data_IF_111354905910
#
_entry.id   IF_111354905910
#
_cell.length_a   1.000
_cell.length_b   1.000
_cell.length_c   1.000
_cell.angle_alpha   90.00
_cell.angle_beta   90.00
_cell.angle_gamma   90.00
#
_symmetry.space_group_name_H-M   'P 1'
#
loop_
_entity.id
_entity.type
_entity.pdbx_description
1 polymer ?
#
# COMPACT_ATOMS: atom_id res chain seq x y z
N UNK A 1 33.28 3.27 -3.25
CA UNK A 1 32.59 3.47 -4.51
C UNK A 1 32.74 2.42 -5.31
N UNK A 2 31.40 1.88 -5.87
CA UNK A 2 31.92 0.49 -6.68
C UNK A 2 31.71 1.24 -8.69
N UNK A 3 33.06 0.14 -9.17
CA UNK A 3 33.42 1.04 -10.47
C UNK A 3 33.14 -0.21 -11.35
N UNK A 4 31.26 -0.26 -11.62
CA UNK A 4 30.64 -1.18 -12.50
C UNK A 4 29.20 -0.35 -12.95
N UNK A 5 28.59 -0.98 -13.86
CA UNK A 5 27.23 -0.40 -14.03
C UNK A 5 26.51 -1.81 -14.10
N UNK A 6 25.11 -1.45 -13.20
CA UNK A 6 24.95 -3.05 -12.04
C UNK A 6 23.33 -2.58 -13.02
N UNK A 7 23.02 -4.40 -13.36
CA UNK A 7 22.08 -4.45 -13.60
C UNK A 7 20.99 -5.33 -12.57
N UNK A 8 19.56 -4.49 -12.41
CA UNK A 8 19.09 -5.20 -11.48
C UNK A 8 18.06 -6.80 -11.71
N UNK A 9 17.72 -7.34 -11.45
CA UNK A 9 17.53 -8.77 -11.99
C UNK A 9 16.13 -8.66 -12.85
N UNK A 10 15.97 -9.60 -13.62
CA UNK A 10 14.67 -10.01 -14.66
C UNK A 10 13.31 -10.11 -13.98
N UNK A 11 12.45 -9.36 -13.84
CA UNK A 11 11.28 -8.85 -13.42
C UNK A 11 9.87 -9.19 -13.98
N UNK A 12 9.44 -10.20 -13.11
CA UNK A 12 8.19 -11.04 -13.91
C UNK A 12 7.05 -10.91 -12.58
N UNK A 13 6.01 -10.09 -12.98
CA UNK A 13 4.50 -10.51 -11.97
C UNK A 13 4.83 -11.72 -11.20
N UNK A 14 4.55 -11.78 -10.04
CA UNK A 14 4.52 -12.19 -8.87
C UNK A 14 3.49 -13.70 -8.87
N UNK A 15 3.57 -14.80 -8.97
CA UNK A 15 2.74 -15.63 -9.42
C UNK A 15 1.34 -15.64 -8.39
N UNK A 16 0.13 -15.79 -8.56
CA UNK A 16 -1.05 -16.01 -8.41
C UNK A 16 -1.43 -17.30 -7.81
N UNK A 17 -1.29 -17.74 -6.27
CA UNK A 17 -1.57 -19.11 -5.88
C UNK A 17 -2.59 -18.98 -6.08
N UNK A 18 -2.73 -21.11 -6.13
CA UNK A 18 -4.48 -21.20 -6.26
C UNK A 18 -5.10 -21.30 -5.01
N UNK A 19 -4.63 -21.97 -3.77
CA UNK A 19 -5.13 -22.48 -2.49
C UNK A 19 -6.05 -23.20 -3.10
N UNK A 20 -6.31 -24.47 -3.45
CA UNK A 20 -7.17 -25.11 -3.81
C UNK A 20 -6.69 -26.70 -2.37
N UNK A 21 -8.18 -26.98 -2.74
CA UNK A 21 -8.11 -28.03 -1.21
C UNK A 21 -6.95 -28.75 -1.69
N UNK A 22 -6.28 -28.75 -0.25
CA UNK A 22 -5.01 -30.13 0.09
C UNK A 22 -3.54 -29.44 -0.54
N UNK A 23 -4.01 -27.74 -0.93
CA UNK A 23 -2.71 -27.18 -1.16
C UNK A 23 -1.56 -26.72 0.47
N UNK A 24 -0.87 -26.51 0.22
CA UNK A 24 0.02 -26.31 1.43
C UNK A 24 0.20 -24.77 1.77
N UNK A 25 -0.17 -23.90 0.46
CA UNK A 25 -0.44 -22.99 0.85
C UNK A 25 -1.49 -22.36 1.73
N UNK A 26 -2.86 -23.25 1.22
CA UNK A 26 -4.14 -23.25 1.84
C UNK A 26 -3.94 -23.25 3.14
N UNK A 27 -3.04 -24.94 3.78
CA UNK A 27 -2.90 -25.08 5.08
C UNK A 27 -2.06 -23.99 6.07
N UNK A 28 -0.99 -22.96 5.39
CA UNK A 28 0.05 -22.19 6.46
C UNK A 28 -1.21 -20.99 6.07
N UNK A 29 -2.29 -20.35 5.44
CA UNK A 29 -2.71 -19.56 5.19
C UNK A 29 -3.63 -19.96 6.94
N UNK A 30 -4.37 -20.79 6.88
CA UNK A 30 -5.36 -21.34 7.53
C UNK A 30 -4.40 -21.41 9.26
N UNK A 31 -3.39 -22.06 9.15
CA UNK A 31 -2.35 -22.03 10.37
C UNK A 31 -2.10 -20.43 10.97
N UNK A 32 -1.85 -19.64 9.97
CA UNK A 32 -1.50 -18.08 10.11
C UNK A 32 -2.80 -17.51 10.79
N UNK A 33 -4.08 -17.69 10.26
CA UNK A 33 -5.52 -17.68 10.62
C UNK A 33 -5.88 -17.51 12.37
N UNK A 34 -5.29 -18.80 12.27
CA UNK A 34 -5.83 -19.53 13.79
C UNK A 34 -4.56 -18.86 14.56
N UNK A 35 -3.22 -18.80 14.66
CA UNK A 35 -2.09 -18.16 15.16
C UNK A 35 -2.74 -16.89 15.35
N UNK A 36 -3.33 -16.21 14.95
CA UNK A 36 -3.67 -14.55 14.88
C UNK A 36 -4.86 -14.42 15.79
N UNK A 37 -5.85 -15.62 15.64
CA UNK A 37 -7.06 -15.49 16.49
C UNK A 37 -6.64 -16.30 17.84
N UNK A 38 -5.60 -17.09 18.59
CA UNK A 38 -5.92 -17.37 19.37
C UNK A 38 -4.81 -16.65 20.53
N UNK A 39 -4.35 -15.69 20.06
CA UNK A 39 -3.80 -14.43 20.99
C UNK A 39 -3.87 -12.85 20.34
N UNK A 40 -4.06 -12.67 21.33
CA UNK A 40 -4.31 -10.82 21.22
C UNK A 40 -2.88 -10.26 20.53
N UNK A 41 -2.70 -9.48 19.81
CA UNK A 41 -2.09 -8.81 19.06
C UNK A 41 -1.98 -7.46 20.16
N UNK A 42 -0.44 -7.29 20.27
CA UNK A 42 -0.25 -5.85 20.84
C UNK A 42 0.07 -5.09 19.60
N UNK A 43 -0.07 -3.69 18.75
CA UNK A 43 0.65 -3.70 17.62
C UNK A 43 1.03 -2.61 18.05
N UNK A 44 2.48 -1.99 17.92
CA UNK A 44 3.45 -0.52 18.70
C UNK A 44 3.20 0.18 16.92
N UNK A 45 2.85 1.36 17.50
CA UNK A 45 4.15 2.37 15.75
C UNK A 45 5.32 1.75 16.47
N UNK A 46 6.12 2.68 14.89
CA UNK A 46 7.05 2.12 14.33
C UNK A 46 7.88 3.86 13.71
N UNK A 47 8.50 4.09 15.22
CA UNK A 47 8.85 5.34 15.04
C UNK A 47 11.17 5.20 15.66
N UNK A 48 11.40 5.79 14.40
CA UNK A 48 13.45 5.36 14.29
C UNK A 48 13.89 4.33 14.34
N UNK A 49 13.09 3.27 14.34
CA UNK A 49 13.53 1.93 14.28
C UNK A 49 13.04 1.34 15.85
N UNK A 50 12.24 1.71 16.68
CA UNK A 50 11.64 1.53 18.04
C UNK A 50 10.16 1.27 17.80
N UNK A 51 9.73 -0.05 18.55
CA UNK A 51 8.19 -0.34 19.01
C UNK A 51 7.59 0.59 19.85
N UNK A 52 6.93 1.19 19.78
CA UNK A 52 6.61 2.13 20.52
C UNK A 52 5.25 2.09 20.76
N UNK A 53 4.74 1.69 21.96
CA UNK A 53 3.31 1.56 22.66
C UNK A 53 2.96 2.86 23.75
N UNK A 54 1.78 2.91 23.61
CA UNK A 54 0.64 3.80 24.47
C UNK A 54 -0.38 3.15 24.99
N UNK A 55 -0.57 4.32 26.43
CA UNK A 55 -1.61 3.43 27.27
C UNK A 55 -2.89 4.16 26.56
N UNK A 56 -3.21 4.51 25.39
CA UNK A 56 -4.43 4.86 24.70
C UNK A 56 -4.17 3.74 23.93
N UNK A 57 -5.47 2.62 24.01
CA UNK A 57 -5.17 1.55 23.24
C UNK A 57 -6.57 1.55 22.38
N UNK A 58 -6.58 1.08 21.51
CA UNK A 58 -7.84 0.67 20.37
C UNK A 58 -7.81 -0.73 19.93
N UNK A 59 -8.72 -1.22 20.40
CA UNK A 59 -8.90 -2.51 20.08
C UNK A 59 -9.60 -2.86 18.46
N UNK A 60 -8.81 -4.39 17.66
CA UNK A 60 -9.33 -4.20 16.42
C UNK A 60 -10.15 -5.33 16.33
N UNK A 61 -10.81 -5.35 15.82
CA UNK A 61 -12.08 -6.24 15.46
C UNK A 61 -12.19 -6.85 13.98
N UNK A 62 -12.28 -8.27 13.75
CA UNK A 62 -12.11 -8.08 12.28
C UNK A 62 -13.67 -8.12 11.11
N UNK A 63 -14.00 -7.32 10.02
CA UNK A 63 -15.43 -6.91 9.73
C UNK A 63 -16.31 -7.82 9.84
N UNK A 64 -16.01 -8.92 9.54
CA UNK A 64 -17.06 -10.05 9.56
C UNK A 64 -17.22 -11.10 10.44
N UNK A 65 -16.47 -10.57 11.82
CA UNK A 65 -16.37 -11.11 12.68
C UNK A 65 -16.32 -10.31 13.95
N UNK A 66 -17.23 -8.94 14.23
CA UNK A 66 -17.27 -7.67 15.38
C UNK A 66 -17.11 -8.03 16.57
N UNK A 67 -17.24 -9.54 17.33
CA UNK A 67 -17.34 -10.45 18.35
C UNK A 67 -16.15 -10.94 18.94
N UNK A 68 -15.27 -10.96 17.50
CA UNK A 68 -13.36 -11.62 18.24
C UNK A 68 -12.36 -10.20 18.12
N UNK A 69 -12.17 -10.26 19.22
CA UNK A 69 -10.75 -9.29 19.05
C UNK A 69 -9.50 -10.12 18.90
N UNK A 70 -9.22 -9.28 18.10
CA UNK A 70 -7.68 -9.37 17.52
C UNK A 70 -6.39 -8.85 18.26
N UNK A 71 -6.83 -8.30 18.82
CA UNK A 71 -6.02 -7.50 20.02
C UNK A 71 -6.17 -5.93 20.12
N UNK A 72 -5.31 -5.31 20.23
CA UNK A 72 -4.96 -3.68 20.23
C UNK A 72 -3.81 -3.18 19.49
N UNK A 73 -4.15 -1.79 19.01
CA UNK A 73 -3.04 -1.10 18.61
C UNK A 73 -3.09 -0.05 19.77
N UNK A 74 -1.25 0.74 19.39
CA UNK A 74 -1.26 1.96 20.42
C UNK A 74 -1.75 3.09 19.78
N UNK A 75 -2.44 4.08 19.87
CA UNK A 75 -3.12 5.40 19.27
C UNK A 75 -2.09 6.23 19.85
N UNK A 76 -1.50 7.09 19.24
CA UNK A 76 -0.48 7.68 18.92
C UNK A 76 -1.49 9.51 19.31
N UNK A 77 -0.51 10.46 19.57
CA UNK A 77 -1.12 11.73 19.64
C UNK A 77 0.23 12.58 18.79
N UNK A 78 -0.31 13.95 19.27
CA UNK A 78 0.62 14.78 18.50
C UNK A 78 2.09 14.78 18.46
N UNK A 79 2.71 14.30 19.97
CA UNK A 79 4.19 14.27 20.08
C UNK A 79 4.74 12.84 19.11
N UNK A 80 3.88 11.93 19.15
CA UNK A 80 4.00 10.80 18.39
C UNK A 80 4.21 11.17 16.81
N UNK A 81 3.60 12.35 16.45
CA UNK A 81 3.69 12.89 15.00
C UNK A 81 4.95 13.70 14.89
N UNK A 82 5.37 14.09 15.80
CA UNK A 82 6.76 15.14 16.02
C UNK A 82 7.75 14.50 16.13
N UNK A 83 7.74 13.06 17.06
CA UNK A 83 9.02 12.22 16.77
C UNK A 83 9.27 11.20 15.41
N UNK A 84 8.25 11.04 14.75
CA UNK A 84 8.01 10.37 13.60
C UNK A 84 9.06 11.33 12.50
N UNK A 85 8.68 12.78 12.71
CA UNK A 85 9.55 13.63 11.52
C UNK A 85 10.54 13.80 11.97
N UNK A 86 10.73 14.09 12.94
CA UNK A 86 12.60 14.09 13.57
C UNK A 86 12.84 12.82 13.29
N UNK A 87 12.93 11.57 13.39
CA UNK A 87 13.52 10.50 12.94
C UNK A 87 13.44 10.14 11.33
N UNK A 88 12.38 10.54 10.70
CA UNK A 88 12.59 10.46 9.18
C UNK A 88 13.52 11.75 8.85
N UNK A 89 13.75 12.84 9.45
CA UNK A 89 14.85 13.81 9.31
C UNK A 89 15.90 13.56 9.76
N UNK A 90 16.18 13.04 10.68
CA UNK A 90 17.41 12.52 11.24
C UNK A 90 18.00 11.06 10.32
N UNK A 91 17.04 10.22 9.81
CA UNK A 91 17.67 9.27 8.99
C UNK A 91 17.97 9.85 7.22
N UNK A 92 17.70 11.02 7.41
CA UNK A 92 17.39 11.10 5.65
C UNK A 92 18.91 11.31 4.90
N UNK A 93 20.03 11.88 5.72
CA UNK A 93 21.17 12.36 5.43
C UNK A 93 21.91 10.46 4.69
N UNK A 94 21.77 10.07 5.64
CA UNK A 94 22.51 9.05 5.21
C UNK A 94 21.63 7.77 4.65
N UNK A 95 20.91 7.98 4.76
CA UNK A 95 19.94 7.18 3.74
C UNK A 95 20.08 7.65 2.06
N UNK A 96 20.11 8.77 1.97
CA UNK A 96 19.65 9.71 0.58
C UNK A 96 21.33 9.34 0.23
N UNK A 97 22.51 9.43 1.20
CA UNK A 97 23.94 9.01 0.89
C UNK A 97 23.98 7.29 0.51
N UNK A 98 23.65 6.67 0.46
CA UNK A 98 23.73 5.10 0.29
C UNK A 98 23.01 4.51 -1.16
N UNK A 99 24.03 4.13 -1.64
CA UNK A 99 23.85 3.90 -3.19
C UNK A 99 22.76 3.24 -3.81
N UNK A 100 22.14 3.44 -4.95
CA UNK A 100 21.09 3.73 -5.51
C UNK A 100 20.50 1.71 -5.47
N UNK A 101 21.55 1.11 -5.95
CA UNK A 101 21.71 -0.27 -5.61
C UNK A 101 21.12 -1.00 -4.15
N UNK A 102 22.06 -0.63 -3.25
CA UNK A 102 21.96 -0.89 -2.15
C UNK A 102 20.40 -0.65 -1.67
N UNK A 103 19.45 0.83 -1.60
CA UNK A 103 18.25 0.90 -1.51
C UNK A 103 17.49 0.31 -2.41
N UNK A 104 17.94 -0.15 -3.69
CA UNK A 104 16.91 -1.12 -4.39
C UNK A 104 16.59 -2.45 -3.99
N UNK A 105 18.02 -3.00 -3.25
CA UNK A 105 18.37 -4.61 -2.92
C UNK A 105 16.96 -4.72 -1.81
N UNK A 106 16.87 -3.61 -0.67
CA UNK A 106 16.13 -4.32 0.37
C UNK A 106 14.50 -4.57 -0.08
N UNK A 107 14.21 -3.49 -1.37
CA UNK A 107 12.95 -3.62 -1.77
C UNK A 107 12.57 -4.82 -2.64
N UNK A 108 14.00 -5.22 -3.31
CA UNK A 108 14.22 -6.77 -3.60
C UNK A 108 13.53 -8.03 -2.66
N UNK A 109 14.49 -7.80 -1.61
CA UNK A 109 14.45 -8.41 -0.53
C UNK A 109 13.11 -8.36 -0.05
N UNK A 110 12.34 -7.19 0.14
CA UNK A 110 11.04 -7.43 0.87
C UNK A 110 10.08 -8.03 -0.33
N UNK A 111 9.93 -8.05 -1.06
CA UNK A 111 9.32 -8.77 -2.13
C UNK A 111 9.63 -10.02 -2.09
N UNK A 112 10.89 -10.81 -1.82
CA UNK A 112 11.22 -12.21 -1.87
C UNK A 112 10.47 -12.38 0.14
N UNK A 113 10.55 -11.91 0.65
CA UNK A 113 10.39 -12.17 1.95
C UNK A 113 8.61 -12.01 2.02
N UNK A 114 7.90 -11.43 1.58
CA UNK A 114 6.38 -11.40 0.96
C UNK A 114 6.06 -12.99 0.09
N UNK A 115 6.89 -12.81 -1.23
CA UNK A 115 6.40 -13.90 -1.74
C UNK A 115 6.74 -15.37 -0.89
N UNK A 116 7.67 -15.49 -0.42
CA UNK A 116 7.77 -16.93 0.73
C UNK A 116 7.94 -16.59 2.06
N UNK A 117 8.37 -16.51 2.79
CA UNK A 117 7.98 -16.82 4.33
C UNK A 117 6.78 -15.69 5.35
N UNK A 118 6.83 -14.64 4.69
CA UNK A 118 5.66 -14.08 5.01
C UNK A 118 4.10 -13.80 4.47
N UNK A 119 4.16 -14.82 3.15
CA UNK A 119 3.13 -15.07 2.51
C UNK A 119 1.50 -15.24 3.27
N UNK A 120 1.87 -16.20 4.07
CA UNK A 120 0.83 -16.78 4.72
C UNK A 120 0.13 -16.06 5.64
N UNK A 121 1.44 -15.38 6.70
CA UNK A 121 1.21 -14.32 7.42
C UNK A 121 0.34 -13.05 7.02
N UNK A 122 1.15 -12.35 6.17
CA UNK A 122 0.33 -11.35 4.76
C UNK A 122 -1.03 -11.33 4.57
N UNK A 123 -1.68 -12.71 4.15
CA UNK A 123 -2.34 -13.08 3.37
C UNK A 123 -3.50 -12.83 4.52
N UNK A 124 -2.94 -13.69 5.94
CA UNK A 124 -4.13 -14.06 7.07
C UNK A 124 -4.62 -12.47 7.65
N UNK A 125 -3.04 -11.67 7.61
CA UNK A 125 -3.66 -10.40 8.43
C UNK A 125 -4.25 -9.75 7.38
N UNK A 126 -4.59 -9.98 6.07
CA UNK A 126 -5.73 -8.68 5.43
C UNK A 126 -6.57 -9.60 5.65
N UNK A 127 -6.84 -10.41 5.39
CA UNK A 127 -8.63 -11.49 5.61
C UNK A 127 -8.85 -10.88 6.78
N UNK A 128 -7.76 -11.14 7.65
CA UNK A 128 -8.71 -10.83 8.85
C UNK A 128 -9.26 -9.34 8.81
N UNK A 129 -7.78 -8.03 8.80
CA UNK A 129 -8.20 -6.89 9.10
C UNK A 129 -9.25 -6.19 8.38
N UNK A 130 -9.30 -6.58 7.38
CA UNK A 130 -9.93 -6.44 5.97
C UNK A 130 -11.05 -6.92 5.11
N UNK A 131 -11.20 -8.21 5.80
CA UNK A 131 -12.38 -8.78 5.77
C UNK A 131 -12.13 -8.90 3.95
N UNK A 132 -11.03 -9.86 3.40
CA UNK A 132 -11.08 -10.07 2.02
C UNK A 132 -11.26 -11.77 1.94
N UNK A 133 -12.04 -12.08 0.93
CA UNK A 133 -11.38 -14.01 0.80
C UNK A 133 -9.88 -13.85 0.55
N UNK A 134 -9.56 -14.93 -0.07
CA UNK A 134 -8.32 -16.08 0.27
C UNK A 134 -7.40 -14.89 -1.35
N UNK A 135 -8.54 -15.28 -1.90
CA UNK A 135 -8.04 -14.99 -3.59
C UNK A 135 -7.88 -13.34 -3.43
N UNK A 136 -8.46 -12.46 -2.98
CA UNK A 136 -8.38 -11.24 -2.71
C UNK A 136 -7.45 -10.41 -1.79
N UNK A 137 -7.12 -11.38 -1.06
CA UNK A 137 -6.04 -11.02 -0.36
C UNK A 137 -5.08 -11.35 -1.18
N UNK A 138 -4.32 -12.37 -1.77
CA UNK A 138 -3.48 -12.69 -2.59
C UNK A 138 -3.25 -11.72 -3.60
N UNK A 139 -4.02 -11.74 -4.23
CA UNK A 139 -4.05 -10.62 -5.43
C UNK A 139 -3.20 -9.28 -5.05
N UNK A 140 -3.88 -8.74 -3.90
CA UNK A 140 -3.35 -7.75 -3.02
C UNK A 140 -2.28 -7.47 -2.15
N UNK A 141 -2.23 -8.19 -1.48
CA UNK A 141 -1.05 -8.09 -0.39
C UNK A 141 0.28 -8.58 -0.61
N UNK A 142 0.41 -9.79 -1.44
CA UNK A 142 1.10 -10.46 -2.30
C UNK A 142 1.46 -10.25 -3.07
N UNK A 143 1.09 -10.71 -4.21
CA UNK A 143 1.33 -10.27 -5.48
C UNK A 143 0.99 -9.30 -6.26
N UNK A 144 0.05 -8.05 -6.22
CA UNK A 144 0.68 -6.77 -6.48
C UNK A 144 1.50 -5.93 -5.64
N UNK A 145 1.13 -6.38 -4.17
CA UNK A 145 2.77 -5.69 -3.37
C UNK A 145 4.33 -6.21 -3.70
N UNK A 146 4.49 -7.13 -4.04
CA UNK A 146 5.62 -8.21 -4.75
C UNK A 146 6.23 -7.16 -5.69
N UNK A 147 5.22 -6.95 -7.19
CA UNK A 147 4.92 -6.55 -8.37
C UNK A 147 5.15 -5.17 -8.03
N UNK A 148 4.89 -3.95 -7.21
CA UNK A 148 5.43 -3.09 -6.44
C UNK A 148 6.54 -2.76 -6.50
N UNK A 149 7.12 -3.26 -5.41
CA UNK A 149 8.20 -3.59 -5.26
C UNK A 149 9.65 -3.86 -6.35
N UNK A 150 9.38 -4.95 -6.93
CA UNK A 150 10.06 -5.54 -8.19
C UNK A 150 10.19 -4.22 -9.36
N UNK A 151 8.70 -3.54 -9.68
CA UNK A 151 8.88 -3.12 -10.72
C UNK A 151 9.02 -1.65 -10.53
N UNK A 152 8.93 -1.32 -9.42
CA UNK A 152 9.69 0.24 -8.71
C UNK A 152 11.28 0.13 -8.82
N UNK A 153 11.58 -0.87 -8.68
CA UNK A 153 13.22 -1.14 -9.11
C UNK A 153 13.31 -0.91 -10.05
N UNK A 154 13.09 -1.67 -10.78
CA UNK A 154 12.91 -1.56 -12.76
C UNK A 154 12.86 -0.23 -13.28
N UNK A 155 11.65 0.79 -12.57
CA UNK A 155 11.71 2.00 -13.55
C UNK A 155 12.40 2.34 -12.97
N UNK A 156 13.07 2.71 -11.33
CA UNK A 156 14.03 3.15 -10.95
C UNK A 156 15.20 3.26 -11.92
N UNK A 157 15.27 2.03 -12.17
CA UNK A 157 17.28 2.23 -12.85
C UNK A 157 16.44 2.45 -14.25
N UNK A 158 15.34 2.27 -15.41
CA UNK A 158 15.17 2.95 -16.02
C UNK A 158 15.06 4.39 -16.46
N UNK A 159 14.56 5.48 -15.14
CA UNK A 159 14.50 6.56 -15.25
C UNK A 159 16.12 7.01 -14.92
N UNK A 160 17.01 6.76 -13.74
CA UNK A 160 18.44 6.76 -13.52
C UNK A 160 19.21 6.46 -15.22
N UNK A 161 19.05 5.53 -16.32
CA UNK A 161 19.39 5.51 -17.36
C UNK A 161 18.86 6.67 -18.20
N UNK A 162 18.33 7.02 -18.17
CA UNK A 162 17.74 8.94 -19.07
C UNK A 162 18.77 9.92 -18.88
N UNK A 163 20.07 10.05 -19.67
CA UNK A 163 20.88 10.93 -19.83
C UNK A 163 20.70 11.90 -20.85
N UNK A 164 21.59 13.07 -20.92
CA UNK A 164 21.42 14.04 -21.71
C UNK A 164 22.29 13.94 -22.82
N UNK A 165 22.52 14.03 -24.22
CA UNK A 165 23.34 14.00 -24.86
C UNK A 165 24.57 14.99 -24.55
N UNK A 166 25.69 14.99 -25.19
CA UNK A 166 26.76 15.24 -24.62
C UNK A 166 27.95 16.00 -25.76
N UNK A 167 27.71 17.42 -26.32
CA UNK A 167 29.18 18.50 -27.19
C UNK A 167 30.02 17.99 -27.20
N UNK A 168 30.51 18.19 -28.44
CA UNK A 168 32.64 18.09 -28.46
C UNK A 168 32.70 18.95 -27.62
N UNK A 169 34.11 18.50 -26.38
CA UNK A 169 34.57 19.02 -25.53
C UNK A 169 33.46 19.13 -24.32
N UNK A 170 32.36 18.56 -24.51
CA UNK A 170 31.58 18.90 -23.27
C UNK A 170 30.85 17.60 -22.80
N UNK A 171 31.10 17.01 -21.10
CA UNK A 171 30.18 16.48 -20.92
C UNK A 171 29.09 16.39 -19.86
N UNK A 172 28.06 16.17 -20.40
CA UNK A 172 26.57 16.08 -19.46
C UNK A 172 26.22 15.54 -18.74
N UNK A 173 25.78 15.28 -17.46
CA UNK A 173 25.13 14.42 -16.37
C UNK A 173 24.23 14.71 -15.83
N UNK A 174 23.06 13.69 -16.02
CA UNK A 174 21.93 14.58 -15.10
C UNK A 174 21.82 13.28 -13.98
N UNK A 175 21.89 13.98 -12.56
CA UNK A 175 21.83 13.82 -11.02
C UNK A 175 20.07 13.38 -10.39
N UNK A 176 19.54 12.37 -10.74
CA UNK A 176 18.25 12.25 -10.26
C UNK A 176 18.11 12.44 -8.47
N UNK A 177 18.25 13.83 -7.85
CA UNK A 177 17.94 13.75 -6.17
C UNK A 177 17.15 13.38 -5.51
N UNK A 178 16.60 12.42 -4.27
CA UNK A 178 15.94 12.96 -3.47
C UNK A 178 15.08 14.39 -3.05
N UNK A 179 14.14 14.53 -2.78
CA UNK A 179 13.45 15.52 -1.89
C UNK A 179 13.81 16.04 -0.71
N UNK A 180 14.35 17.08 -0.59
CA UNK A 180 14.69 17.83 0.66
C UNK A 180 13.62 17.71 1.31
N UNK A 181 14.07 17.41 2.88
CA UNK A 181 12.24 17.25 3.90
C UNK A 181 12.22 15.65 3.47
N UNK A 182 10.79 15.70 4.32
CA UNK A 182 10.43 13.93 4.79
C UNK A 182 8.85 13.81 3.99
N UNK A 183 8.72 12.87 3.52
CA UNK A 183 7.19 12.84 2.88
C UNK A 183 6.21 12.04 3.51
N UNK A 184 4.68 12.59 3.61
CA UNK A 184 3.80 12.26 4.38
C UNK A 184 2.81 10.97 3.52
N UNK A 185 3.07 9.90 3.84
CA UNK A 185 2.03 8.86 3.40
C UNK A 185 0.76 8.72 4.03
N UNK A 186 -0.43 9.02 3.25
CA UNK A 186 -1.81 8.24 4.13
C UNK A 186 -2.03 7.36 2.76
N UNK A 187 -2.58 6.20 3.59
CA UNK A 187 -3.02 4.90 2.80
C UNK A 187 -4.54 4.40 2.97
N UNK A 188 -5.26 4.43 2.42
CA UNK A 188 -6.11 3.84 2.29
C UNK A 188 -6.76 2.14 2.89
N UNK A 189 -7.94 1.82 3.23
CA UNK A 189 -8.41 0.21 3.73
C UNK A 189 -8.04 -0.71 2.85
N UNK A 190 -8.39 0.12 1.43
CA UNK A 190 -8.90 -1.49 0.68
C UNK A 190 -7.79 -2.33 0.12
N UNK A 191 -6.81 -1.62 -0.05
CA UNK A 191 -5.27 -2.25 -0.70
C UNK A 191 -4.08 -2.60 0.58
N UNK A 192 -3.81 -3.72 1.05
CA UNK A 192 -2.72 -3.52 1.76
C UNK A 192 -1.59 -3.69 0.75
N UNK A 193 -1.28 -3.80 -0.90
CA UNK A 193 -0.39 -3.43 -1.35
C UNK A 193 -0.31 -1.97 -1.88
N UNK A 194 -0.99 -0.79 -1.75
CA UNK A 194 -1.04 0.58 -1.53
C UNK A 194 -0.19 1.40 -0.60
N UNK A 195 -0.80 0.23 0.58
CA UNK A 195 -0.44 0.75 1.66
C UNK A 195 0.83 0.26 2.06
N UNK A 196 1.35 -0.54 1.40
CA UNK A 196 3.24 -0.50 1.20
C UNK A 196 3.89 0.26 -0.18
N UNK A 197 3.13 0.55 -0.30
CA UNK A 197 3.65 1.07 -2.17
C UNK A 197 3.85 2.32 -1.48
N UNK A 198 2.79 3.23 -1.18
CA UNK A 198 2.64 4.48 -1.26
C UNK A 198 4.02 5.18 -0.20
N UNK A 199 4.41 4.50 0.89
CA UNK A 199 5.77 4.86 2.05
C UNK A 199 6.92 4.34 1.49
N UNK A 200 6.94 2.88 0.30
CA UNK A 200 8.08 2.40 0.18
C UNK A 200 8.67 2.88 -1.39
N UNK A 201 7.68 3.27 -2.43
CA UNK A 201 8.10 3.80 -3.53
C UNK A 201 8.80 5.62 -3.37
N UNK A 202 8.06 6.41 -2.50
CA UNK A 202 9.59 7.23 -2.45
C UNK A 202 10.54 6.92 -1.40
N UNK A 203 10.46 5.98 -0.51
CA UNK A 203 11.44 5.53 0.38
C UNK A 203 12.97 4.83 -0.71
N UNK A 204 12.34 4.26 -1.59
CA UNK A 204 13.35 3.85 -2.76
C UNK A 204 13.98 4.37 -3.43
N UNK A 205 13.55 5.80 -3.93
CA UNK A 205 14.08 6.97 -4.32
C UNK A 205 15.42 8.06 -3.61
N UNK A 206 15.25 7.44 -2.44
CA UNK A 206 15.93 8.25 -0.92
C UNK A 206 15.18 9.34 0.12
N UNK A 207 14.30 9.12 -0.45
CA UNK A 207 12.76 9.64 0.76
C UNK A 207 13.04 9.27 2.31
N UNK A 208 12.73 10.01 2.81
CA UNK A 208 12.55 9.30 4.26
C UNK A 208 10.98 9.69 4.71
N UNK A 209 9.97 8.84 5.49
CA UNK A 209 8.87 8.80 5.51
C UNK A 209 8.28 9.14 6.63
N UNK A 210 7.11 9.78 6.67
CA UNK A 210 6.27 9.32 7.98
C UNK A 210 5.12 8.77 7.37
N UNK A 211 4.75 7.69 7.81
CA UNK A 211 3.33 6.64 7.27
C UNK A 211 2.40 7.11 8.39
N UNK A 212 1.36 7.17 7.89
CA UNK A 212 -0.21 6.77 8.31
C UNK A 212 -1.40 5.82 7.51
N UNK A 213 -1.52 4.84 8.15
CA UNK A 213 -2.36 4.14 7.20
C UNK A 213 -3.73 4.61 7.92
N UNK A 214 -4.89 4.01 7.09
CA UNK A 214 -6.50 3.80 7.84
C UNK A 214 -6.52 2.86 8.61
N UNK A 215 -6.84 3.14 9.76
CA UNK A 215 -7.29 2.15 11.13
C UNK A 215 -7.81 1.06 11.18
N UNK A 216 -8.95 0.56 10.41
CA UNK A 216 -8.96 -0.52 9.50
C UNK A 216 -8.09 -1.35 8.83
N UNK A 217 -7.20 -0.90 8.75
CA UNK A 217 -5.70 -1.83 7.98
C UNK A 217 -4.53 -1.72 9.01
N UNK A 218 -4.18 -1.22 10.07
CA UNK A 218 -3.19 -1.14 10.66
C UNK A 218 -2.83 -2.62 11.12
N UNK A 219 -4.08 -3.67 11.43
CA UNK A 219 -3.08 -5.24 11.13
C UNK A 219 -2.35 -5.48 10.23
N UNK A 220 -2.55 -5.67 8.84
CA UNK A 220 -1.98 -5.92 7.61
C UNK A 220 -0.78 -4.77 7.50
N UNK A 221 -0.65 -3.40 7.88
CA UNK A 221 0.53 -2.52 8.23
C UNK A 221 1.71 -2.97 8.79
N UNK A 222 1.07 -3.36 10.14
CA UNK A 222 2.25 -3.58 11.20
C UNK A 222 2.95 -4.70 10.45
N UNK A 223 2.69 -5.85 9.71
CA UNK A 223 3.35 -6.57 9.55
C UNK A 223 4.14 -6.42 7.75
N UNK A 224 3.87 -5.45 7.26
CA UNK A 224 4.41 -4.46 6.31
C UNK A 224 5.61 -3.83 6.51
N UNK A 225 5.62 -3.36 8.16
CA UNK A 225 6.74 -2.82 8.68
C UNK A 225 7.38 -4.25 9.29
N UNK A 226 7.15 -4.96 9.86
CA UNK A 226 7.92 -6.69 9.72
C UNK A 226 8.88 -6.86 9.31
N UNK A 227 8.17 -6.77 7.38
CA UNK A 227 8.87 -6.79 6.33
C UNK A 227 10.19 -6.17 5.69
N UNK A 228 10.00 -4.68 6.29
CA UNK A 228 10.64 -3.70 5.70
C UNK A 228 11.63 -3.41 6.78
N UNK A 229 11.74 -3.80 8.28
CA UNK A 229 12.96 -4.36 9.18
C UNK A 229 13.26 -6.08 8.44
N UNK A 230 12.86 -6.91 8.34
CA UNK A 230 13.32 -7.64 8.41
C UNK A 230 14.45 -7.83 6.72
N UNK A 231 13.91 -7.24 5.91
CA UNK A 231 14.51 -6.58 4.80
C UNK A 231 15.55 -5.77 4.91
N UNK A 232 16.07 -5.18 6.30
CA UNK A 232 17.19 -4.61 6.28
C UNK A 232 16.79 -2.55 6.20
N UNK A 233 15.70 -2.20 5.77
CA UNK A 233 15.34 -1.13 5.71
C UNK A 233 15.32 0.00 7.33
N UNK A 234 16.41 0.82 6.74
CA UNK A 234 17.18 1.66 7.95
C UNK A 234 16.21 2.22 8.88
N UNK A 235 16.83 2.57 10.48
CA UNK A 235 15.53 3.13 11.21
C UNK A 235 14.90 4.34 10.89
N UNK A 236 14.22 4.70 10.88
CA UNK A 236 13.56 5.92 10.62
C UNK A 236 13.57 6.61 8.88
N UNK A 237 13.48 5.60 8.16
CA UNK A 237 13.07 5.61 6.98
C UNK A 237 11.82 5.57 6.88
N UNK A 238 11.38 4.85 7.41
CA UNK A 238 9.94 4.80 7.29
C UNK A 238 9.20 4.32 8.45
N UNK A 239 8.43 5.79 8.79
CA UNK A 239 8.18 6.09 10.49
C UNK A 239 6.41 5.43 10.30
N UNK A 240 5.86 4.31 10.81
CA UNK A 240 4.60 3.66 10.72
C UNK A 240 3.99 4.73 12.55
N UNK A 241 3.08 5.57 12.34
CA UNK A 241 2.27 5.65 13.35
C UNK A 241 0.54 5.97 13.24
N UNK A 242 0.32 5.23 14.05
CA UNK A 242 -1.72 5.40 14.19
C UNK A 242 -1.78 6.44 15.29
N UNK A 243 -2.12 7.18 14.45
CA UNK A 243 -2.94 9.14 15.24
C UNK A 243 -3.87 9.16 14.33
N UNK A 244 -4.72 10.29 15.31
CA UNK A 244 -5.28 10.91 14.20
C UNK A 244 -5.07 11.50 13.19
N UNK A 245 -6.22 11.46 12.02
CA UNK A 245 -5.56 12.38 11.13
C UNK A 245 -5.54 13.73 11.13
N UNK A 246 -6.36 14.76 11.82
CA UNK A 246 -6.21 16.13 12.06
C UNK A 246 -5.04 16.65 12.76
N UNK A 247 -5.45 15.43 13.71
CA UNK A 247 -3.40 15.47 14.84
C UNK A 247 -2.67 15.37 13.84
N UNK A 248 -2.09 14.41 12.78
CA UNK A 248 -1.11 14.30 12.23
C UNK A 248 -0.92 15.59 10.75
N UNK A 249 -1.82 16.14 10.53
CA UNK A 249 -2.11 17.19 9.79
C UNK A 249 -1.73 18.32 10.35
N UNK A 250 -1.92 18.74 11.10
CA UNK A 250 -1.90 20.18 11.86
C UNK A 250 -0.09 20.13 11.97
N UNK A 251 0.54 19.43 12.55
CA UNK A 251 1.85 19.64 12.67
C UNK A 251 2.84 19.48 11.17
N UNK A 252 2.22 18.11 10.50
CA UNK A 252 2.96 17.79 9.42
C UNK A 252 3.00 18.56 8.51
N UNK A 253 1.44 19.67 7.72
CA UNK A 253 1.14 20.64 7.20
C UNK A 253 1.98 22.07 7.32
N UNK A 254 1.93 22.22 8.83
CA UNK A 254 3.06 23.38 9.58
C UNK A 254 4.20 23.62 9.12
N UNK A 255 4.89 22.03 8.76
CA UNK A 255 6.47 22.12 9.32
C UNK A 255 7.47 22.10 7.94
N UNK A 256 8.20 23.49 7.98
CA UNK A 256 8.77 23.61 6.89
C UNK A 256 9.70 22.86 6.24
N UNK A 257 9.66 21.38 6.45
CA UNK A 257 10.60 20.58 5.98
C UNK A 257 9.55 19.22 5.26
N UNK A 258 8.26 20.03 5.41
CA UNK A 258 7.36 18.94 4.81
C UNK A 258 7.43 19.19 2.79
N UNK A 259 7.87 18.05 2.19
CA UNK A 259 8.22 17.84 1.04
C UNK A 259 7.37 17.23 0.11
N UNK A 260 6.85 16.38 0.64
CA UNK A 260 5.38 16.03 -0.45
C UNK A 260 4.23 14.99 -0.04
N UNK A 261 3.35 15.38 -0.06
CA UNK A 261 2.27 14.13 0.21
C UNK A 261 2.01 13.04 -1.29
N UNK A 262 1.97 11.96 -0.20
CA UNK A 262 1.71 10.52 -1.12
C UNK A 262 0.24 10.10 -0.74
N UNK A 263 -0.84 10.08 -1.28
CA UNK A 263 -2.16 10.28 -0.90
C UNK A 263 -2.96 9.18 -1.41
N UNK A 264 -3.30 8.34 -1.10
CA UNK A 264 -4.92 7.01 -1.81
C UNK A 264 -6.49 7.74 -0.67
N UNK A 265 -6.81 7.92 -1.10
CA UNK A 265 -8.27 7.83 -0.07
C UNK A 265 -9.75 8.69 -1.02
N UNK A 266 -10.42 9.45 -0.11
CA UNK A 266 -11.82 10.20 -1.05
C UNK A 266 -11.05 11.30 -1.33
N UNK A 267 -12.18 11.75 -2.36
CA UNK A 267 -11.50 13.18 -2.39
C UNK A 267 -12.09 14.58 -1.99
N UNK A 268 -13.05 14.34 -0.99
CA UNK A 268 -13.16 15.51 -0.04
C UNK A 268 -12.03 15.32 0.85
N UNK A 269 -11.49 14.15 0.92
CA UNK A 269 -10.29 14.28 1.87
C UNK A 269 -8.83 15.05 1.22
N UNK A 270 -8.57 14.69 -0.24
CA UNK A 270 -8.16 15.23 -0.96
C UNK A 270 -7.58 16.62 -1.26
N UNK A 271 -8.83 16.83 -1.54
CA UNK A 271 -9.20 18.48 -1.72
C UNK A 271 -9.12 19.26 -0.76
N UNK A 272 -9.15 19.24 0.79
CA UNK A 272 -8.76 19.10 1.61
C UNK A 272 -7.57 20.00 2.24
N UNK A 273 -6.67 18.69 2.25
CA UNK A 273 -5.32 18.61 1.81
C UNK A 273 -4.43 19.13 0.97
N UNK A 274 -5.26 19.31 0.03
CA UNK A 274 -4.41 20.34 -1.14
C UNK A 274 -4.77 21.59 -0.59
N UNK A 275 -5.65 22.15 -0.16
CA UNK A 275 -5.95 23.30 0.20
C UNK A 275 -5.28 23.85 1.10
N UNK A 276 -5.51 22.57 2.21
CA UNK A 276 -3.89 23.38 3.76
C UNK A 276 -2.80 23.73 3.06
N UNK A 277 -2.32 22.69 2.25
CA UNK A 277 -0.61 22.59 1.80
C UNK A 277 -0.69 24.36 0.91
N UNK A 278 -1.63 24.60 0.14
CA UNK A 278 -1.71 25.70 -0.65
C UNK A 278 -2.04 26.94 0.66
N UNK A 279 -2.49 26.78 1.30
CA UNK A 279 -2.62 27.83 2.68
C UNK A 279 -0.94 28.32 3.23
N UNK A 280 -0.19 27.35 3.37
CA UNK A 280 0.71 27.50 4.03
C UNK A 280 2.09 27.52 3.27
N UNK A 281 1.74 27.53 1.99
CA UNK A 281 2.83 27.40 0.92
C UNK A 281 4.20 27.95 1.12
N UNK A 282 3.78 29.69 1.91
CA UNK A 282 5.30 30.35 2.19
C UNK A 282 6.00 29.81 3.51
N UNK A 283 5.46 28.87 4.52
CA UNK A 283 6.09 27.99 5.15
C UNK A 283 6.81 26.85 4.71
N UNK A 284 6.69 26.31 3.67
CA UNK A 284 7.59 25.40 3.54
C UNK A 284 9.17 26.00 2.32
N UNK A 285 10.17 25.07 2.98
CA UNK A 285 11.31 25.20 2.08
C UNK A 285 11.82 25.00 0.76
N UNK A 286 10.57 23.98 0.25
CA UNK A 286 10.37 23.68 -1.07
C UNK A 286 9.27 23.40 -1.24
N UNK A 287 8.15 23.65 -2.28
CA UNK A 287 7.22 23.21 -2.98
C UNK A 287 6.71 21.80 -2.93
N UNK A 288 5.70 21.65 -2.25
CA UNK A 288 5.95 20.01 -1.67
C UNK A 288 4.93 19.98 -2.80
N UNK A 289 5.09 18.33 -3.12
CA UNK A 289 4.89 17.14 -4.31
C UNK A 289 3.47 16.86 -3.67
N UNK A 290 2.52 16.94 -4.20
CA UNK A 290 1.27 16.77 -4.16
C UNK A 290 1.03 15.45 -4.77
N UNK A 291 0.84 13.93 -4.86
CA UNK A 291 1.00 12.98 -5.38
C UNK A 291 -0.15 12.33 -5.17
N UNK A 292 -1.43 11.62 -5.61
CA UNK A 292 -2.09 10.70 -5.01
C UNK A 292 -3.35 10.22 -6.28
N UNK A 293 -3.94 8.86 -5.24
CA UNK A 293 -5.28 8.94 -6.08
C UNK A 293 -6.79 9.28 -5.35
N UNK A 294 -7.82 9.04 -6.28
CA UNK A 294 -9.08 9.30 -5.52
C UNK A 294 -9.61 7.96 -5.81
N UNK A 295 -10.80 7.80 -5.59
CA UNK A 295 -11.55 6.69 -5.15
C UNK A 295 -12.88 7.25 -6.60
N UNK A 296 -13.45 6.25 -7.85
CA UNK A 296 -14.05 6.32 -8.57
C UNK A 296 -15.08 5.48 -8.39
N UNK A 297 -15.96 5.71 -9.42
CA UNK A 297 -17.29 4.47 -9.70
C UNK A 297 -17.44 4.10 -11.41
N UNK A 298 -17.28 2.96 -11.61
CA UNK A 298 -16.79 2.29 -12.82
C UNK A 298 -18.16 1.62 -13.71
N UNK A 299 -18.07 1.74 -15.07
CA UNK A 299 -19.35 1.83 -15.96
C UNK A 299 -18.98 0.25 -16.67
N UNK A 300 -19.86 -0.59 -17.18
CA UNK A 300 -19.56 -1.86 -17.84
C UNK A 300 -20.70 -1.45 -19.71
N UNK A 301 -20.39 -0.96 -20.69
CA UNK A 301 -21.09 -0.86 -21.75
C UNK A 301 -20.76 -2.43 -22.43
N UNK A 302 -21.89 -2.79 -22.91
CA UNK A 302 -22.12 -3.60 -23.62
C UNK A 302 -22.49 -3.61 -25.14
N UNK A 303 -21.74 -4.13 -25.97
CA UNK A 303 -21.95 -3.98 -27.52
C UNK A 303 -23.25 -5.16 -27.55
N UNK A 304 -24.23 -5.57 -29.27
CA UNK A 304 -25.00 -5.92 -29.03
C UNK A 304 -24.60 -7.29 -29.52
N UNK A 305 -23.72 -7.39 -30.13
CA UNK A 305 -22.66 -8.57 -30.72
C UNK A 305 -21.80 -8.92 -29.20
N UNK A 306 -21.73 -8.59 -27.92
CA UNK A 306 -20.98 -9.17 -27.16
C UNK A 306 -21.77 -10.73 -26.60
N UNK A 307 -20.79 -11.24 -25.97
CA UNK A 307 -21.15 -12.67 -25.36
C UNK A 307 -22.26 -12.16 -23.79
N UNK A 308 -23.27 -12.56 -24.05
CA UNK A 308 -24.02 -12.66 -22.52
C UNK A 308 -23.34 -13.09 -21.30
N UNK A 309 -22.42 -14.17 -21.40
CA UNK A 309 -21.65 -14.92 -20.17
C UNK A 309 -20.76 -14.64 -19.82
N UNK A 310 -20.38 -13.97 -20.42
CA UNK A 310 -18.73 -13.11 -20.42
C UNK A 310 -19.59 -11.97 -19.75
N UNK A 311 -20.30 -11.08 -20.23
CA UNK A 311 -20.92 -9.57 -19.79
C UNK A 311 -21.09 -10.22 -18.07
N UNK A 312 -22.44 -11.13 -17.80
CA UNK A 312 -22.88 -11.60 -16.29
C UNK A 312 -21.54 -11.89 -16.03
N UNK A 313 -20.40 -12.66 -16.47
CA UNK A 313 -19.22 -12.93 -15.28
C UNK A 313 -18.60 -11.73 -14.77
N UNK A 314 -18.30 -10.28 -15.92
CA UNK A 314 -17.31 -9.41 -15.28
C UNK A 314 -18.28 -8.64 -15.39
N UNK A 315 -20.10 -8.34 -14.84
CA UNK A 315 -20.58 -7.41 -14.16
C UNK A 315 -20.94 -8.27 -12.83
N UNK A 316 -20.83 -9.53 -12.42
CA UNK A 316 -20.83 -10.09 -11.36
C UNK A 316 -19.42 -9.98 -10.28
N UNK A 317 -18.01 -10.17 -10.66
CA UNK A 317 -17.07 -10.24 -10.59
C UNK A 317 -16.48 -8.13 -10.45
N UNK A 318 -16.53 -7.57 -11.51
CA UNK A 318 -16.85 -6.81 -10.63
C UNK A 318 -17.25 -5.66 -10.15
N UNK A 319 -18.35 -5.79 -10.07
CA UNK A 319 -19.46 -5.23 -8.60
C UNK A 319 -19.25 -5.83 -7.58
N UNK A 320 -19.00 -6.94 -7.10
CA UNK A 320 -19.09 -7.78 -6.12
C UNK A 320 -17.84 -8.52 -5.22
N UNK A 321 -16.56 -8.43 -6.48
CA UNK A 321 -15.47 -9.14 -5.60
C UNK A 321 -14.74 -7.98 -4.47
N UNK A 322 -14.84 -8.73 -3.70
CA UNK A 322 -13.92 -7.59 -2.00
C UNK A 322 -15.48 -6.51 -1.88
N UNK A 323 -16.58 -7.23 -1.75
CA UNK A 323 -18.09 -6.51 -1.85
C UNK A 323 -18.36 -4.61 -2.28
N UNK A 324 -17.96 -4.97 -3.63
CA UNK A 324 -17.62 -3.75 -4.21
C UNK A 324 -16.33 -2.44 -3.78
N UNK A 325 -15.52 -2.94 -2.64
CA UNK A 325 -15.15 -1.65 -2.27
C UNK A 325 -13.44 -1.91 -2.65
N UNK A 326 -13.70 -1.67 -3.68
CA UNK A 326 -12.08 -1.46 -4.76
C UNK A 326 -12.32 -0.32 -5.09
N UNK A 327 -11.82 0.16 -5.44
CA UNK A 327 -11.42 2.02 -5.96
C UNK A 327 -12.08 2.01 -7.25
N UNK A 328 -11.92 1.27 -7.79
CA UNK A 328 -13.08 0.70 -9.75
C UNK A 328 -13.86 0.39 -9.64
N UNK A 329 -14.89 -0.43 -8.20
CA UNK A 329 -15.82 -1.42 -8.45
C UNK A 329 -17.33 -0.70 -9.62
N UNK A 330 -17.21 -2.00 -10.36
CA UNK A 330 -17.86 -1.58 -11.20
C UNK A 330 -19.69 -1.32 -10.82
N UNK A 331 -20.12 -0.22 -10.66
CA UNK A 331 -21.50 0.24 -10.28
C UNK A 331 -22.62 0.61 -11.50
N UNK A 332 -22.37 0.78 -12.37
CA UNK A 332 -23.48 0.89 -13.61
C UNK A 332 -23.28 -0.11 -14.90
N UNK A 333 -24.06 -0.77 -15.53
CA UNK A 333 -23.97 -1.34 -17.00
C UNK A 333 -25.10 -0.73 -17.35
N UNK A 334 -24.56 -0.66 -19.27
CA UNK A 334 -25.13 -0.72 -20.21
C UNK A 334 -25.17 -1.72 -21.26
N UNK A 335 -26.57 -2.12 -21.50
CA UNK A 335 -27.07 -3.62 -21.75
C UNK A 335 -27.74 -3.41 -22.95
N UNK A 336 -27.68 -3.83 -24.38
CA UNK A 336 -28.80 -3.68 -25.42
C UNK A 336 -29.56 -4.32 -24.91
N UNK A 337 -30.94 -4.35 -25.22
CA UNK A 337 -32.67 -4.98 -25.02
C UNK A 337 -32.43 -6.62 -25.09
N UNK A 338 -31.91 -6.44 -26.23
CA UNK A 338 -31.65 -7.74 -26.93
C UNK A 338 -30.72 -8.83 -26.22
N UNK A 339 -29.99 -8.49 -25.60
CA UNK A 339 -28.91 -9.12 -25.27
C UNK A 339 -29.42 -9.28 -23.23
N UNK A 340 -29.86 -8.37 -23.07
CA UNK A 340 -30.12 -8.20 -21.67
C UNK A 340 -31.02 -9.49 -20.93
N UNK A 341 -31.70 -9.83 -21.78
CA UNK A 341 -32.53 -11.78 -21.11
C UNK A 341 -31.79 -12.94 -20.60
N UNK A 342 -30.41 -12.91 -21.51
CA UNK A 342 -29.67 -13.80 -21.36
C UNK A 342 -28.40 -13.35 -20.33
N UNK A 343 -27.60 -12.23 -20.74
CA UNK A 343 -27.08 -11.37 -19.05
C UNK A 343 -27.76 -11.30 -18.26
N UNK A 344 -29.26 -10.86 -17.51
CA UNK A 344 -29.69 -10.92 -16.30
C UNK A 344 -29.98 -12.06 -16.12
N UNK A 345 -30.40 -13.53 -17.12
CA UNK A 345 -30.60 -15.19 -16.41
C UNK A 345 -28.96 -15.27 -15.81
N UNK A 346 -28.04 -15.42 -16.46
CA UNK A 346 -26.22 -15.50 -15.85
C UNK A 346 -26.79 -15.01 -14.67
N UNK A 347 -26.76 -13.48 -14.39
CA UNK A 347 -26.05 -12.88 -13.32
C UNK A 347 -26.94 -13.39 -11.86
N UNK A 348 -28.27 -13.56 -12.37
CA UNK A 348 -29.48 -14.04 -11.27
C UNK A 348 -28.56 -15.76 -10.84
N UNK A 349 -28.38 -16.68 -11.96
CA UNK A 349 -27.80 -17.56 -11.76
C UNK A 349 -26.45 -17.83 -9.90
N UNK A 350 -25.31 -16.55 -11.46
CA UNK A 350 -24.26 -16.48 -10.50
C UNK A 350 -24.46 -15.95 -8.98
N UNK A 351 -25.21 -15.16 -8.95
CA UNK A 351 -25.75 -14.52 -7.87
C UNK A 351 -26.79 -15.13 -6.42
N UNK A 352 -26.98 -16.16 -7.48
CA UNK A 352 -27.86 -17.16 -6.19
C UNK A 352 -26.64 -17.99 -5.61
N UNK A 353 -25.77 -18.06 -6.43
CA UNK A 353 -24.58 -19.10 -5.57
C UNK A 353 -23.39 -18.51 -4.81
N UNK A 354 -23.57 -17.27 -4.77
CA UNK A 354 -22.53 -16.16 -4.07
C UNK A 354 -22.85 -16.20 -2.98
N UNK A 355 -21.55 -16.67 -1.73
CA UNK A 355 -21.68 -16.89 -0.11
C UNK A 355 -20.92 -15.43 0.02
N UNK A 356 -21.71 -14.64 1.28
CA UNK A 356 -21.57 -13.91 2.10
C UNK A 356 -20.77 -14.35 3.40
N UNK A 357 -20.18 -14.33 4.12
CA UNK A 357 -19.49 -14.88 5.55
C UNK A 357 -18.37 -14.67 5.76
N UNK A 358 -17.65 -15.51 7.25
CA UNK A 358 -16.38 -15.90 7.42
C UNK A 358 -15.31 -15.96 5.97
N UNK A 359 -14.69 -15.09 5.71
CA UNK A 359 -13.74 -15.61 4.27
C UNK A 359 -12.39 -16.68 4.48
#
# INVERSE_FOLDING_TARGET
MSNAYFEVPVITNEPVLSYKPGSPERAAVKAAIESFKSTESSIPMYIGGKKVHTENKVAMYPPHEIKHCLGHFSKGGEQHVKDAVNAALKAKADWAKMPWQERAAIFLKAADLLSGPYRAKMNAATMLGQSKNIHQAEIDCVAELCDFFRFNVQYMTQIYAEQPESSPGIWNKMEFRPLEGFVFAITPFNFTSIAGNLPGAPAMLGNTVVWKPAETQVFSSAVIMEVFEAAGLPAGVINLIFTDGPVAGDYIFSHPDFAGLHFTGSTKVFHLLWKTIGNNIDKYKTYPRIVGETGGKDFVIAHASANPKEVATALVRGAFEYQGQKCSAASRAYIPKGLWREVKKYMLEDLADIKMGNP
#
